data_IF_879731619643
#
_entry.id   IF_879731619643
#
_cell.length_a   1.000
_cell.length_b   1.000
_cell.length_c   1.000
_cell.angle_alpha   90.00
_cell.angle_beta   90.00
_cell.angle_gamma   90.00
#
_symmetry.space_group_name_H-M   'P 1'
#
loop_
_entity.id
_entity.type
_entity.pdbx_description
1 polymer ?
#
# COMPACT_ATOMS: atom_id res chain seq x y z
N UNK A 1 22.38 -10.32 5.49
CA UNK A 1 21.42 -9.49 7.05
C UNK A 1 20.55 -9.40 7.72
N UNK A 2 19.88 -9.85 9.02
CA UNK A 2 18.71 -9.90 9.47
C UNK A 2 17.90 -8.66 9.22
N UNK A 3 16.47 -8.64 8.29
CA UNK A 3 15.50 -7.89 8.29
C UNK A 3 15.36 -6.90 9.69
N UNK A 4 15.84 -5.50 9.38
CA UNK A 4 15.15 -4.66 10.64
C UNK A 4 13.42 -4.11 9.72
N UNK A 5 12.91 -4.21 10.78
CA UNK A 5 11.35 -3.46 10.16
C UNK A 5 11.88 -1.91 10.79
N UNK A 6 11.00 -0.64 9.95
CA UNK A 6 11.31 0.69 10.48
C UNK A 6 11.30 1.03 11.62
N UNK A 7 11.55 2.04 12.09
CA UNK A 7 10.44 2.67 13.75
C UNK A 7 9.47 3.04 13.50
N UNK A 8 8.63 3.21 14.55
CA UNK A 8 6.98 3.79 14.58
C UNK A 8 7.13 5.17 13.63
N UNK A 9 5.84 5.25 12.82
CA UNK A 9 6.18 6.58 12.32
C UNK A 9 5.87 8.04 13.22
N UNK A 10 5.17 7.75 14.38
CA UNK A 10 4.56 8.49 15.30
C UNK A 10 6.29 9.20 15.70
N UNK A 11 6.96 8.54 15.58
CA UNK A 11 8.59 8.97 16.17
C UNK A 11 9.41 9.23 14.96
N UNK A 12 8.89 9.20 14.38
CA UNK A 12 9.97 10.34 13.12
C UNK A 12 9.27 11.48 12.50
N UNK A 13 9.96 12.36 11.97
CA UNK A 13 9.69 13.54 11.39
C UNK A 13 9.99 13.10 10.06
N UNK A 14 9.22 14.30 9.41
CA UNK A 14 8.89 14.29 7.70
C UNK A 14 10.45 13.70 7.05
N UNK A 15 11.40 14.47 7.38
CA UNK A 15 12.52 14.72 6.79
C UNK A 15 12.99 12.75 6.92
N UNK A 16 13.09 12.61 8.13
CA UNK A 16 13.47 11.14 8.36
C UNK A 16 12.32 10.20 7.56
N UNK A 17 11.26 10.24 7.61
CA UNK A 17 10.65 9.66 7.06
C UNK A 17 10.57 9.49 5.32
N UNK A 18 11.38 10.56 4.88
CA UNK A 18 11.35 11.10 2.93
C UNK A 18 12.99 10.29 2.65
N UNK A 19 13.49 9.93 3.71
CA UNK A 19 15.31 9.12 4.30
C UNK A 19 14.54 7.56 3.84
N UNK A 20 13.83 7.10 5.01
CA UNK A 20 13.42 5.60 4.33
C UNK A 20 12.43 5.79 3.55
N UNK A 21 11.85 6.48 2.80
CA UNK A 21 10.75 6.40 1.87
C UNK A 21 12.07 5.75 0.33
N UNK A 22 13.51 6.85 0.23
CA UNK A 22 14.36 6.83 -0.63
C UNK A 22 15.01 6.06 -0.57
N UNK A 23 15.54 5.21 0.66
CA UNK A 23 16.29 4.19 1.14
C UNK A 23 15.84 3.04 0.50
N UNK A 24 14.71 2.80 0.60
CA UNK A 24 14.13 1.08 0.05
C UNK A 24 14.38 1.04 -1.57
N UNK A 25 14.89 -0.10 -1.47
CA UNK A 25 15.35 -0.27 -2.76
C UNK A 25 14.53 -1.21 -2.99
N UNK A 26 13.56 -1.23 -4.83
CA UNK A 26 12.92 -2.13 -5.24
C UNK A 26 13.45 -2.52 -6.62
N UNK A 27 13.64 -4.18 -7.01
CA UNK A 27 13.86 -4.45 -8.65
C UNK A 27 13.45 -3.32 -9.36
N UNK A 28 14.17 -2.90 -10.72
CA UNK A 28 13.44 -2.46 -11.53
C UNK A 28 12.87 -3.19 -12.88
N UNK A 29 11.47 -3.45 -11.75
CA UNK A 29 10.39 -4.21 -12.34
C UNK A 29 9.96 -3.61 -13.83
N UNK A 30 9.91 -2.15 -14.08
CA UNK A 30 9.27 -1.40 -14.95
C UNK A 30 10.62 -1.78 -16.28
N UNK A 31 11.77 -2.11 -16.32
CA UNK A 31 12.89 -2.21 -17.25
C UNK A 31 12.63 -3.93 -18.03
N UNK A 32 11.72 -4.91 -17.21
CA UNK A 32 11.60 -6.07 -17.38
C UNK A 32 10.52 -6.29 -18.35
N UNK A 33 11.24 -6.99 -19.34
CA UNK A 33 9.93 -7.70 -20.17
C UNK A 33 9.63 -8.90 -20.65
N UNK A 34 9.96 -9.85 -19.84
CA UNK A 34 9.69 -10.94 -19.56
C UNK A 34 8.73 -11.80 -21.22
N UNK A 35 9.31 -12.90 -21.35
CA UNK A 35 8.85 -13.67 -22.61
C UNK A 35 7.59 -14.85 -22.01
N UNK A 36 7.94 -15.92 -21.04
CA UNK A 36 7.41 -16.40 -20.66
C UNK A 36 6.61 -16.10 -19.40
N UNK A 37 5.41 -16.75 -19.55
CA UNK A 37 4.44 -16.91 -18.39
C UNK A 37 3.81 -17.96 -17.78
N UNK A 38 3.41 -17.72 -16.26
CA UNK A 38 2.67 -18.71 -15.69
C UNK A 38 1.92 -18.80 -14.69
N UNK A 39 1.69 -19.41 -13.52
CA UNK A 39 1.03 -19.09 -12.45
C UNK A 39 1.88 -19.46 -11.37
N UNK A 40 1.95 -18.29 -10.17
CA UNK A 40 2.68 -18.73 -9.25
C UNK A 40 2.39 -19.74 -8.08
N UNK A 41 1.02 -19.59 -7.83
CA UNK A 41 -0.23 -20.28 -6.82
C UNK A 41 0.28 -19.54 -5.86
N UNK A 42 0.10 -18.24 -5.82
CA UNK A 42 -0.06 -17.96 -4.59
C UNK A 42 -1.23 -16.61 -4.51
N UNK A 43 -1.18 -16.53 -3.25
CA UNK A 43 -2.92 -15.37 -3.16
C UNK A 43 -2.73 -14.46 -1.76
N UNK A 44 -2.88 -13.26 -2.68
CA UNK A 44 -3.19 -12.43 -1.22
C UNK A 44 -5.01 -12.26 -0.98
N UNK A 45 -5.01 -12.69 0.45
CA UNK A 45 -6.04 -12.53 0.87
C UNK A 45 -6.49 -11.18 1.18
N UNK A 46 -7.29 -10.83 1.76
CA UNK A 46 -8.20 -9.82 1.65
C UNK A 46 -7.45 -9.28 2.98
N UNK A 47 -7.23 -9.70 4.01
CA UNK A 47 -6.48 -9.19 5.11
C UNK A 47 -4.97 -9.23 4.99
N UNK A 48 -4.64 -9.07 3.81
CA UNK A 48 -3.07 -9.14 3.27
C UNK A 48 -2.04 -10.52 3.86
N UNK A 49 -2.68 -11.53 3.79
CA UNK A 49 -1.66 -12.70 4.25
C UNK A 49 -1.78 -13.56 2.89
N UNK A 50 -0.06 -13.85 2.40
CA UNK A 50 0.13 -14.39 1.44
C UNK A 50 0.38 -15.78 1.79
N UNK A 51 -0.25 -16.46 0.56
CA UNK A 51 -0.69 -17.90 0.38
C UNK A 51 0.51 -18.70 -0.56
N UNK A 52 0.87 -19.95 -0.17
CA UNK A 52 1.54 -20.47 -1.74
C UNK A 52 0.72 -21.89 -1.33
N UNK A 53 0.21 -22.47 -2.74
CA UNK A 53 -0.46 -23.32 -2.84
C UNK A 53 -1.45 -23.84 -1.79
N UNK A 54 -1.86 -22.90 -0.70
CA UNK A 54 -2.70 -22.80 0.29
C UNK A 54 -2.39 -22.78 1.11
N UNK A 55 -1.27 -22.95 1.44
CA UNK A 55 -0.51 -22.55 2.77
C UNK A 55 0.14 -21.18 3.17
N UNK A 56 0.18 -20.47 4.43
CA UNK A 56 0.25 -19.18 4.49
C UNK A 56 1.80 -18.82 4.14
N UNK A 57 2.44 -17.74 3.60
CA UNK A 57 3.58 -17.64 3.86
C UNK A 57 4.11 -16.78 5.63
N UNK A 58 4.53 -17.55 6.09
CA UNK A 58 5.06 -16.80 7.50
C UNK A 58 6.16 -15.46 7.82
N UNK A 59 7.07 -16.11 6.69
CA UNK A 59 8.53 -15.60 6.87
C UNK A 59 8.24 -13.82 5.91
N UNK A 60 8.38 -12.68 6.90
CA UNK A 60 7.90 -11.23 6.58
C UNK A 60 9.23 -11.18 5.57
N UNK A 61 10.11 -11.42 5.36
CA UNK A 61 11.46 -11.03 4.51
C UNK A 61 10.72 -11.85 3.32
N UNK A 62 10.46 -12.92 2.84
CA UNK A 62 10.44 -13.70 2.14
C UNK A 62 8.77 -12.75 1.47
N UNK A 63 7.83 -12.64 2.26
CA UNK A 63 6.55 -11.44 1.44
C UNK A 63 6.93 -10.23 1.26
N UNK A 64 7.95 -9.66 2.05
CA UNK A 64 8.78 -8.59 1.51
C UNK A 64 9.51 -8.26 0.13
N UNK A 65 10.33 -9.24 0.00
CA UNK A 65 11.19 -9.76 -1.48
C UNK A 65 9.99 -9.70 -2.68
N UNK A 66 8.62 -10.90 -2.59
CA UNK A 66 7.71 -10.72 -3.47
C UNK A 66 7.22 -9.61 -3.71
N UNK A 67 6.57 -8.58 -2.36
CA UNK A 67 5.96 -7.70 -3.15
C UNK A 67 6.51 -6.29 -3.74
N UNK A 68 8.26 -6.67 -3.94
CA UNK A 68 8.88 -5.75 -4.37
C UNK A 68 8.61 -6.17 -6.04
N UNK A 69 8.27 -7.22 -6.05
CA UNK A 69 8.34 -7.86 -7.62
C UNK A 69 6.80 -7.40 -8.19
N UNK A 70 5.77 -6.92 -7.16
CA UNK A 70 4.26 -7.11 -7.70
C UNK A 70 4.09 -5.84 -8.62
N UNK A 71 3.11 -5.87 -9.63
CA UNK A 71 2.55 -5.57 -11.00
C UNK A 71 0.89 -5.48 -11.50
N UNK A 72 0.58 -4.64 -11.20
CA UNK A 72 -0.68 -4.72 -11.57
C UNK A 72 -0.89 -4.13 -13.46
N UNK A 73 -1.70 -5.43 -14.07
CA UNK A 73 -1.56 -4.73 -15.28
C UNK A 73 -2.99 -3.84 -15.93
N UNK A 74 -3.05 -3.67 -17.01
CA UNK A 74 -4.50 -2.58 -17.41
C UNK A 74 -5.65 -3.11 -17.09
N UNK A 75 -5.49 -4.72 -17.03
CA UNK A 75 -6.71 -5.86 -17.42
C UNK A 75 -7.26 -5.76 -15.56
N UNK A 76 -6.25 -5.46 -14.64
CA UNK A 76 -6.50 -5.44 -13.49
C UNK A 76 -6.06 -6.82 -12.72
N UNK A 77 -5.35 -7.35 -13.77
CA UNK A 77 -4.45 -8.91 -13.11
C UNK A 77 -3.13 -8.28 -12.63
N UNK A 78 -2.80 -8.98 -11.25
CA UNK A 78 -1.60 -8.91 -10.35
C UNK A 78 -0.76 -9.87 -11.19
N UNK A 79 0.95 -9.60 -10.80
CA UNK A 79 1.93 -9.79 -11.84
C UNK A 79 2.61 -10.43 -10.68
N UNK A 80 3.81 -11.34 -10.41
CA UNK A 80 4.95 -11.50 -10.12
C UNK A 80 5.95 -11.36 -11.23
N UNK A 81 6.84 -10.49 -11.53
CA UNK A 81 7.23 -9.90 -12.82
C UNK A 81 8.98 -10.28 -12.17
N UNK A 82 9.83 -10.80 -12.79
CA UNK A 82 11.05 -11.20 -13.17
C UNK A 82 12.05 -11.32 -14.37
N UNK A 83 13.13 -10.84 -14.33
CA UNK A 83 13.85 -10.95 -15.96
C UNK A 83 13.21 -12.09 -16.72
N UNK A 84 12.88 -12.92 -16.31
CA UNK A 84 12.98 -14.37 -17.10
C UNK A 84 11.35 -14.64 -17.23
N UNK A 85 10.12 -14.07 -16.20
CA UNK A 85 8.96 -14.69 -16.57
C UNK A 85 8.52 -13.95 -15.76
N UNK A 86 6.60 -14.20 -16.20
CA UNK A 86 5.71 -12.90 -15.43
C UNK A 86 4.75 -14.36 -14.68
N UNK A 87 4.60 -14.47 -13.50
CA UNK A 87 3.82 -14.91 -13.12
C UNK A 87 2.36 -14.41 -12.26
N UNK A 88 1.34 -14.95 -12.48
CA UNK A 88 0.51 -14.63 -11.87
C UNK A 88 0.19 -14.74 -10.94
N UNK A 89 -0.90 -13.74 -9.92
CA UNK A 89 -1.21 -13.78 -8.34
C UNK A 89 -2.31 -13.32 -8.25
N UNK A 90 -3.31 -14.17 -7.36
CA UNK A 90 -4.60 -13.98 -7.00
C UNK A 90 -4.23 -13.24 -6.39
N UNK A 91 -5.35 -12.07 -6.00
CA UNK A 91 -5.29 -10.96 -5.03
C UNK A 91 -6.55 -10.33 -4.77
N UNK A 92 -7.29 -10.55 -3.56
CA UNK A 92 -8.88 -11.09 -2.80
C UNK A 92 -9.57 -9.64 -3.18
N UNK A 93 -8.50 -8.70 -2.99
CA UNK A 93 -9.08 -7.15 -2.88
C UNK A 93 -7.85 -6.33 -2.75
N UNK A 94 -7.02 -5.97 -2.33
CA UNK A 94 -5.80 -5.02 -2.33
C UNK A 94 -4.35 -6.01 -2.47
N UNK A 95 -3.10 -5.71 -2.97
CA UNK A 95 -2.46 -6.11 -2.96
C UNK A 95 -1.53 -5.79 -1.87
N UNK A 96 -1.78 -4.59 -1.09
CA UNK A 96 -1.41 -4.05 0.54
C UNK A 96 -2.29 -3.95 1.44
N UNK A 97 -1.73 -3.80 2.70
CA UNK A 97 -2.75 -3.32 3.69
C UNK A 97 -2.48 -2.12 4.22
N UNK A 98 -2.63 -0.98 4.53
CA UNK A 98 -2.27 0.28 5.24
C UNK A 98 -2.62 -0.33 6.44
N UNK A 99 -1.22 -0.03 7.49
CA UNK A 99 -1.58 -0.68 8.90
C UNK A 99 -1.30 0.49 9.62
N UNK A 100 -0.79 1.60 9.65
CA UNK A 100 -0.53 3.18 10.32
C UNK A 100 -0.47 3.89 8.99
N UNK A 101 -0.98 5.00 10.13
CA UNK A 101 -1.44 6.56 9.70
C UNK A 101 -0.82 7.16 10.34
N UNK A 102 -0.17 8.75 10.11
CA UNK A 102 0.11 9.75 11.14
C UNK A 102 0.22 11.26 10.10
N UNK A 103 -0.01 12.25 10.56
CA UNK A 103 0.24 13.69 10.17
C UNK A 103 1.48 13.91 10.52
N UNK A 104 2.72 14.18 9.19
CA UNK A 104 3.36 14.53 9.26
C UNK A 104 3.86 15.78 8.78
N UNK A 105 3.49 17.35 9.50
CA UNK A 105 3.65 18.89 8.56
C UNK A 105 2.94 18.47 7.48
N UNK A 106 2.71 18.99 6.44
CA UNK A 106 1.68 18.94 5.25
C UNK A 106 1.71 17.50 4.95
N UNK A 107 1.88 16.53 5.25
CA UNK A 107 1.62 14.83 4.48
C UNK A 107 1.46 14.25 5.64
N UNK A 108 0.23 13.35 4.78
CA UNK A 108 0.01 11.93 5.56
C UNK A 108 0.63 11.06 5.28
N UNK A 109 1.38 10.58 5.90
CA UNK A 109 2.12 9.19 5.93
C UNK A 109 1.33 7.96 6.48
N UNK A 110 1.79 6.68 5.45
CA UNK A 110 1.08 5.55 5.81
C UNK A 110 2.03 4.49 5.81
N UNK A 111 2.08 3.56 6.84
CA UNK A 111 2.78 2.27 6.91
C UNK A 111 1.89 1.03 6.22
N UNK A 112 3.11 0.06 5.48
CA UNK A 112 1.84 -1.01 5.15
C UNK A 112 2.65 -2.32 5.47
N UNK A 113 1.96 -3.14 5.45
CA UNK A 113 1.68 -4.69 6.16
C UNK A 113 3.37 -5.38 6.00
N UNK A 114 3.64 -4.87 4.51
CA UNK A 114 5.16 -5.26 4.15
C UNK A 114 6.36 -4.31 4.85
N UNK A 115 6.17 -3.48 5.50
CA UNK A 115 6.72 -2.21 6.00
C UNK A 115 7.48 -1.35 5.15
N UNK A 116 6.65 -1.20 4.10
CA UNK A 116 7.10 -0.02 3.10
C UNK A 116 6.25 1.17 3.74
N UNK A 117 7.00 2.44 3.45
CA UNK A 117 6.22 3.36 3.87
C UNK A 117 5.85 4.49 2.29
N UNK A 118 4.92 4.94 2.51
CA UNK A 118 4.01 5.73 1.43
C UNK A 118 3.60 7.07 1.82
N UNK A 119 3.96 7.98 1.24
CA UNK A 119 3.55 9.59 1.35
C UNK A 119 2.32 9.96 0.48
N UNK A 120 0.93 9.95 1.39
CA UNK A 120 -0.20 9.92 0.16
C UNK A 120 0.08 11.76 -0.59
N UNK A 121 0.10 11.75 -1.84
CA UNK A 121 0.18 12.85 -2.50
C UNK A 121 -0.49 12.63 -4.05
N UNK A 122 0.14 13.35 -5.08
CA UNK A 122 -0.58 13.66 -6.30
C UNK A 122 0.12 11.96 -6.86
N UNK A 123 1.05 11.83 -6.57
CA UNK A 123 1.90 10.58 -6.68
C UNK A 123 1.66 8.83 -6.08
N UNK A 124 0.91 9.20 -4.98
CA UNK A 124 0.04 8.16 -4.17
C UNK A 124 -0.97 8.58 -3.78
N UNK A 125 -2.28 8.78 -4.62
CA UNK A 125 -3.73 9.09 -4.45
C UNK A 125 -4.07 8.20 -3.19
N UNK A 126 -5.17 8.73 -2.39
CA UNK A 126 -6.34 8.18 -1.93
C UNK A 126 -7.57 8.22 -2.75
N UNK A 127 -7.80 6.96 -2.66
CA UNK A 127 -9.51 6.60 -3.41
C UNK A 127 -10.26 6.25 -2.31
N UNK A 128 -11.97 6.31 -2.29
CA UNK A 128 -12.61 6.09 -1.74
C UNK A 128 -13.58 5.25 -2.74
N UNK A 129 -14.17 4.10 -2.28
CA UNK A 129 -14.95 3.72 -2.76
C UNK A 129 -15.83 2.56 -2.03
N UNK A 130 -16.79 1.84 -2.22
CA UNK A 130 -18.20 0.78 -1.75
C UNK A 130 -19.34 2.14 -0.94
N UNK A 131 -19.82 1.65 -0.67
CA UNK A 131 -20.87 2.38 0.61
C UNK A 131 -20.70 3.32 1.05
N UNK A 132 -21.09 4.74 0.97
CA UNK A 132 -21.11 5.43 1.56
C UNK A 132 -21.33 5.16 3.22
N UNK A 133 -22.01 4.10 3.88
CA UNK A 133 -22.27 4.11 5.11
C UNK A 133 -21.06 3.25 5.22
N UNK A 134 -20.42 2.09 4.34
CA UNK A 134 -19.07 1.58 4.91
C UNK A 134 -18.26 1.71 3.79
N UNK A 135 -17.59 2.69 3.46
CA UNK A 135 -16.30 3.03 2.36
C UNK A 135 -15.46 2.31 2.87
N UNK A 136 -14.51 2.12 1.98
CA UNK A 136 -13.06 1.92 2.07
C UNK A 136 -12.37 2.45 1.28
N UNK A 137 -11.05 2.96 1.83
CA UNK A 137 -10.20 3.41 1.11
C UNK A 137 -9.06 2.99 0.37
N UNK A 138 -8.44 3.31 -0.47
CA UNK A 138 -7.26 2.89 -1.23
C UNK A 138 -6.45 3.80 -1.13
N UNK A 139 -4.89 3.57 -1.20
CA UNK A 139 -3.95 4.44 -1.07
C UNK A 139 -3.00 3.75 -2.04
N UNK A 140 -2.61 4.54 -3.43
CA UNK A 140 -1.82 4.11 -4.97
C UNK A 140 -0.20 4.01 -4.03
N UNK A 141 0.13 2.82 -4.41
CA UNK A 141 1.52 2.47 -3.48
C UNK A 141 2.53 2.58 -4.50
N UNK A 142 2.32 1.26 -5.87
CA UNK A 142 3.21 1.58 -6.88
C UNK A 142 2.30 0.36 -8.26
N UNK A 143 3.28 0.60 -9.29
CA UNK A 143 3.05 0.00 -10.55
C UNK A 143 1.63 -0.39 -10.48
N UNK A 144 0.59 0.51 -10.33
CA UNK A 144 -0.80 0.03 -9.96
C UNK A 144 -1.33 -0.33 -8.61
N UNK A 145 -0.71 -0.87 -7.88
CA UNK A 145 -1.15 -1.97 -6.95
C UNK A 145 -1.37 -0.55 -5.85
N UNK A 146 -2.57 -1.35 -5.44
CA UNK A 146 -3.21 -0.36 -3.78
C UNK A 146 -2.75 -1.04 -2.73
N UNK A 147 -3.02 -0.17 -1.59
CA UNK A 147 -3.23 -0.74 -0.02
C UNK A 147 -4.70 -0.45 0.53
N UNK A 148 -5.08 -1.41 0.28
CA UNK A 148 -6.21 -1.15 1.29
C UNK A 148 -6.18 -0.38 3.04
N UNK A 149 -6.72 0.53 3.62
CA UNK A 149 -6.68 0.59 4.77
C UNK A 149 -7.76 -0.04 5.23
N UNK A 150 -7.17 -0.48 6.27
CA UNK A 150 -7.71 -1.28 7.49
C UNK A 150 -8.51 -0.44 8.47
N UNK A 151 -9.34 -0.97 9.64
CA UNK A 151 -10.25 -0.51 10.45
C UNK A 151 -9.63 0.38 11.07
N UNK A 152 -8.81 0.70 12.23
CA UNK A 152 -7.94 0.80 12.56
C UNK A 152 -6.69 2.11 11.62
N UNK A 153 -6.45 2.10 10.86
CA UNK A 153 -5.67 3.00 10.05
C UNK A 153 -7.17 4.25 9.06
N UNK A 154 -8.20 3.47 9.26
CA UNK A 154 -9.30 3.96 8.86
C UNK A 154 -9.80 5.35 9.69
N UNK A 155 -9.37 4.50 10.73
CA UNK A 155 -10.21 4.98 12.36
C UNK A 155 -9.20 6.56 12.67
N UNK A 156 -7.47 6.53 12.51
CA UNK A 156 -6.59 6.82 12.25
C UNK A 156 -6.73 8.03 11.32
N UNK A 157 -6.96 7.69 10.29
CA UNK A 157 -7.53 9.13 9.30
C UNK A 157 -8.99 9.80 9.34
N UNK A 158 -9.90 9.12 9.97
CA UNK A 158 -10.88 9.73 10.06
C UNK A 158 -10.96 10.84 11.79
N UNK A 159 -10.06 10.40 12.58
CA UNK A 159 -9.56 11.40 13.72
C UNK A 159 -8.77 12.61 13.13
N UNK A 160 -7.77 12.01 12.34
CA UNK A 160 -7.13 13.65 11.51
C UNK A 160 -7.56 14.43 10.98
N UNK A 161 -8.79 13.52 10.10
CA UNK A 161 -10.04 14.78 9.23
C UNK A 161 -10.78 15.57 10.10
N UNK A 162 -10.69 14.98 11.53
CA UNK A 162 -12.03 15.24 12.60
C UNK A 162 -11.02 16.67 13.28
N UNK A 163 -9.64 16.35 13.46
CA UNK A 163 -9.00 17.42 13.92
C UNK A 163 -8.72 18.49 13.13
N UNK A 164 -8.67 18.51 11.72
CA UNK A 164 -8.51 19.59 10.59
C UNK A 164 -9.98 20.24 10.78
N UNK A 165 -10.89 19.64 11.00
CA UNK A 165 -12.24 20.61 10.93
C UNK A 165 -13.20 19.97 10.08
N UNK A 166 -13.17 19.18 9.33
CA UNK A 166 -13.50 17.99 8.58
C UNK A 166 -15.45 17.81 8.86
N UNK A 167 -16.46 18.73 8.22
CA UNK A 167 -17.88 18.40 8.56
C UNK A 167 -17.98 17.37 7.51
N UNK A 168 -19.28 16.92 7.64
CA UNK A 168 -20.36 16.21 7.44
C UNK A 168 -20.57 15.67 5.47
N UNK A 169 -20.52 17.15 5.28
CA UNK A 169 -20.41 17.46 3.59
C UNK A 169 -19.03 17.66 3.25
N UNK A 170 -17.76 17.77 3.86
CA UNK A 170 -16.71 17.74 3.41
C UNK A 170 -15.73 16.99 3.69
N UNK A 171 -16.52 15.98 4.18
CA UNK A 171 -15.41 14.47 4.69
C UNK A 171 -14.36 14.26 3.82
N UNK A 172 -13.04 15.07 4.15
CA UNK A 172 -12.29 15.08 3.40
C UNK A 172 -10.63 15.26 4.26
N UNK A 173 -9.59 14.69 3.38
CA UNK A 173 -8.39 15.27 4.37
C UNK A 173 -7.16 15.68 2.84
N UNK A 174 -6.12 16.24 3.52
CA UNK A 174 -5.07 17.11 2.48
C UNK A 174 -4.14 16.34 3.11
N UNK A 175 -3.05 16.12 1.59
CA UNK A 175 -1.96 15.53 2.31
C UNK A 175 -1.37 16.41 0.66
N UNK A 176 0.17 16.88 1.00
CA UNK A 176 0.90 17.25 -0.03
C UNK A 176 0.32 18.29 -1.03
N UNK A 177 -0.80 19.56 -0.34
CA UNK A 177 -1.60 19.84 -1.32
C UNK A 177 -3.07 19.18 -2.02
N UNK A 178 -2.79 18.04 -1.98
CA UNK A 178 -3.91 17.59 -2.76
C UNK A 178 -4.88 16.78 -1.82
N UNK A 179 -6.27 17.42 -2.03
CA UNK A 179 -7.01 17.01 -1.32
C UNK A 179 -7.90 15.50 -1.86
N UNK A 180 -7.93 14.94 -1.01
CA UNK A 180 -9.01 13.27 -1.04
C UNK A 180 -10.16 13.46 0.07
N UNK A 181 -11.15 12.87 -1.09
CA UNK A 181 -12.17 12.60 -0.72
C UNK A 181 -12.52 11.11 0.46
N UNK A 182 -12.79 11.12 1.48
CA UNK A 182 -13.22 9.77 2.68
C UNK A 182 -14.55 9.20 2.08
N UNK A 183 -15.12 9.92 1.47
CA UNK A 183 -16.61 8.71 1.06
C UNK A 183 -16.62 8.70 -0.60
N UNK A 184 -16.99 7.82 -0.85
CA UNK A 184 -17.15 7.42 -2.45
C UNK A 184 -17.92 8.40 -2.97
#
# INVERSE_FOLDING_TARGET
>A
MPYEPPPYLAELTLAEIADLVAQRKLPPVEGWAPQQSGDSAMRIASDGTWYHEGSPIRREAMVRAFAGLLKRDDSGQHWLITPFERLSIAVDDAAFIAVDCVRADDALVFRLNTDDIVIAGPDHPLRAAGDADAPALYLDVRRRCEARLNRSTYAQLAEIALAEGAEDNSWQVTSKGQAFSLLP
#
